data_IF_494632254814
#
_entry.id   IF_494632254814
#
_cell.length_a   1.000
_cell.length_b   1.000
_cell.length_c   1.000
_cell.angle_alpha   90.00
_cell.angle_beta   90.00
_cell.angle_gamma   90.00
#
_symmetry.space_group_name_H-M   'P 1'
#
loop_
_entity.id
_entity.type
_entity.pdbx_description
1 polymer ?
#
# COMPACT_ATOMS: atom_id res chain seq x y z
N UNK A 1 -4.52 12.06 17.93
CA UNK A 1 -5.64 10.55 18.52
C UNK A 1 -5.18 9.92 17.61
N UNK A 2 -3.84 9.90 16.99
CA UNK A 2 -3.07 8.53 16.08
C UNK A 2 -1.61 8.26 16.52
N UNK A 3 -1.50 8.64 17.76
CA UNK A 3 -0.62 7.86 18.39
C UNK A 3 -0.33 6.82 18.11
N UNK A 4 -1.49 5.55 18.59
CA UNK A 4 -1.54 4.83 18.74
C UNK A 4 -0.81 3.64 17.01
N UNK A 5 -1.06 4.56 15.92
CA UNK A 5 -0.85 4.24 14.35
C UNK A 5 0.49 4.53 14.65
N UNK A 6 1.66 5.13 15.09
CA UNK A 6 2.90 5.11 14.84
C UNK A 6 3.37 4.08 15.74
N UNK A 7 2.84 3.74 16.90
CA UNK A 7 3.70 2.49 17.44
C UNK A 7 3.02 1.14 16.73
N UNK A 8 2.00 1.36 16.54
CA UNK A 8 1.59 -0.25 15.39
C UNK A 8 2.69 -0.20 14.16
N UNK A 9 2.81 0.82 13.71
CA UNK A 9 4.02 0.68 12.69
C UNK A 9 5.46 0.48 12.90
N UNK A 10 5.77 0.89 13.98
CA UNK A 10 6.82 0.39 14.56
C UNK A 10 6.95 -1.04 15.42
N UNK A 11 5.50 -1.66 15.25
CA UNK A 11 5.41 -2.78 16.04
C UNK A 11 5.60 -3.79 14.89
N UNK A 12 5.36 -3.43 13.76
CA UNK A 12 5.43 -4.22 12.31
C UNK A 12 7.05 -4.01 11.97
N UNK A 13 7.25 -3.12 11.85
CA UNK A 13 8.83 -2.88 11.54
C UNK A 13 9.32 -3.97 12.51
N UNK A 14 9.50 -4.56 13.47
CA UNK A 14 10.27 -5.44 14.60
C UNK A 14 9.58 -6.67 14.68
N UNK A 15 8.19 -6.82 14.23
CA UNK A 15 7.94 -8.38 14.30
C UNK A 15 8.16 -8.69 12.67
N UNK A 16 7.46 -8.64 11.75
CA UNK A 16 7.56 -8.31 10.35
C UNK A 16 8.54 -8.17 9.14
N UNK A 17 9.56 -6.98 9.75
CA UNK A 17 10.55 -6.85 9.22
C UNK A 17 9.92 -5.55 7.59
N UNK A 18 8.87 -5.15 7.86
CA UNK A 18 8.02 -4.33 7.33
C UNK A 18 8.84 -2.62 7.36
N UNK A 19 9.73 -2.04 6.98
CA UNK A 19 9.70 -0.86 7.10
C UNK A 19 8.65 0.17 7.48
N UNK A 20 8.90 0.59 9.05
CA UNK A 20 7.69 1.89 8.68
C UNK A 20 7.78 3.00 8.34
N UNK A 21 9.05 3.32 7.83
CA UNK A 21 8.95 4.33 6.73
C UNK A 21 8.27 4.19 5.40
N UNK A 22 8.40 2.93 5.01
CA UNK A 22 7.96 3.14 3.67
C UNK A 22 6.79 2.63 3.83
N UNK A 23 5.88 2.06 4.99
CA UNK A 23 4.25 2.27 5.23
C UNK A 23 4.18 3.51 5.33
N UNK A 24 4.71 4.40 6.07
CA UNK A 24 4.00 6.21 6.46
C UNK A 24 4.34 6.47 4.78
N UNK A 25 4.70 6.51 4.17
CA UNK A 25 5.09 7.25 2.23
C UNK A 25 4.33 6.03 1.59
N UNK A 26 3.60 4.92 2.03
CA UNK A 26 2.26 4.52 1.29
C UNK A 26 1.46 4.97 1.61
N UNK A 27 0.97 5.30 2.75
CA UNK A 27 -0.16 5.85 3.31
C UNK A 27 -0.07 7.41 2.63
N UNK A 28 0.82 8.30 3.21
CA UNK A 28 1.09 9.98 2.02
C UNK A 28 0.21 9.61 0.97
N UNK A 29 0.77 8.78 -0.20
CA UNK A 29 1.10 8.68 -1.48
C UNK A 29 -0.69 7.84 -1.91
N UNK A 30 -0.93 7.41 -0.77
CA UNK A 30 -2.61 6.67 -0.84
C UNK A 30 -3.53 8.31 0.06
N UNK A 31 -3.20 8.86 0.81
CA UNK A 31 -3.84 9.95 1.00
C UNK A 31 -4.02 10.91 -0.22
N UNK A 32 -2.80 11.63 -0.84
CA UNK A 32 -2.62 12.36 -2.10
C UNK A 32 -4.04 11.73 -3.02
N UNK A 33 -4.00 10.05 -3.52
CA UNK A 33 -4.90 9.88 -4.35
C UNK A 33 -6.53 10.01 -3.59
N UNK A 34 -6.51 9.81 -2.50
CA UNK A 34 -7.98 10.17 -1.84
C UNK A 34 -8.23 11.69 -1.97
N UNK A 35 -7.47 12.29 -1.23
CA UNK A 35 -7.89 13.97 -1.53
C UNK A 35 -8.13 13.94 -3.62
N UNK A 36 -7.30 13.92 -4.23
CA UNK A 36 -7.51 14.35 -5.83
C UNK A 36 -9.02 13.29 -6.29
N UNK A 37 -9.20 12.19 -5.67
CA UNK A 37 -10.71 11.41 -6.06
C UNK A 37 -11.89 12.05 -5.23
N UNK A 38 -11.66 13.07 -3.73
CA UNK A 38 -12.66 13.26 -3.26
C UNK A 38 -12.76 14.92 -3.55
N UNK A 39 -11.55 15.88 -3.72
CA UNK A 39 -11.98 17.02 -4.26
C UNK A 39 -12.49 16.91 -5.88
N UNK A 40 -12.14 16.06 -7.03
CA UNK A 40 -12.02 16.33 -8.25
C UNK A 40 -10.11 17.04 -8.71
N UNK A 41 -9.11 17.45 -7.49
CA UNK A 41 -8.26 18.12 -7.97
C UNK A 41 -7.50 17.26 -8.21
N UNK A 42 -6.91 18.44 -9.67
CA UNK A 42 -6.06 17.81 -10.35
C UNK A 42 -4.15 18.43 -10.69
N UNK A 43 -4.34 19.21 -9.89
CA UNK A 43 -3.23 19.57 -9.18
C UNK A 43 -2.20 19.16 -8.35
N UNK A 44 -0.90 19.43 -8.65
CA UNK A 44 -0.03 18.89 -7.64
C UNK A 44 -0.03 18.70 -5.70
N UNK A 45 -0.13 17.52 -5.44
CA UNK A 45 -0.78 17.55 -3.96
C UNK A 45 0.52 16.96 -3.09
N UNK A 46 0.62 17.07 -1.97
CA UNK A 46 1.67 16.80 -0.62
C UNK A 46 0.78 16.06 0.37
N UNK A 47 1.14 15.04 1.13
CA UNK A 47 0.59 14.52 1.69
C UNK A 47 1.60 14.16 2.75
N UNK A 48 1.96 14.81 4.01
CA UNK A 48 2.40 14.53 5.02
C UNK A 48 2.29 14.03 6.44
N UNK A 49 2.51 12.84 6.84
CA UNK A 49 2.64 12.28 8.37
C UNK A 49 3.39 13.11 8.92
N UNK A 50 2.73 13.35 10.17
CA UNK A 50 3.10 13.82 11.40
C UNK A 50 3.81 12.60 12.44
N UNK A 51 5.13 12.38 12.65
CA UNK A 51 5.82 11.28 13.25
C UNK A 51 5.29 10.75 14.61
N UNK A 52 4.78 11.98 14.89
CA UNK A 52 4.76 12.40 16.68
C UNK A 52 3.45 11.55 17.36
N UNK A 53 2.36 12.52 16.37
CA UNK A 53 0.49 12.08 16.00
C UNK A 53 0.56 11.25 15.89
N UNK A 54 0.85 10.78 14.51
CA UNK A 54 0.22 9.98 13.21
C UNK A 54 -0.88 10.71 12.72
N UNK A 55 -1.14 12.15 12.99
CA UNK A 55 -1.83 12.95 11.84
C UNK A 55 -1.31 13.20 10.50
N UNK A 56 -2.42 13.30 9.61
CA UNK A 56 -1.72 13.39 7.88
C UNK A 56 -2.28 15.01 7.65
N UNK A 57 -1.68 15.80 7.58
CA UNK A 57 -1.47 17.05 7.15
C UNK A 57 -1.55 17.38 5.01
N UNK A 58 -2.14 17.54 4.95
CA UNK A 58 -2.39 17.31 3.14
C UNK A 58 -2.47 19.00 2.99
N UNK A 59 -1.42 19.37 1.49
CA UNK A 59 -0.46 20.90 1.13
C UNK A 59 -0.77 20.63 -0.83
N UNK A 60 -1.46 21.71 -0.81
CA UNK A 60 -1.29 21.79 -2.31
C UNK A 60 -0.28 22.72 -2.53
N UNK A 61 -0.01 22.50 -3.93
CA UNK A 61 1.34 23.00 -4.55
C UNK A 61 0.71 24.13 -5.33
N UNK A 62 0.94 25.23 -4.92
CA UNK A 62 1.41 26.08 -5.81
C UNK A 62 2.44 27.19 -6.79
N UNK A 63 2.39 26.86 -8.03
CA UNK A 63 3.65 27.60 -8.71
C UNK A 63 3.32 28.96 -8.91
N UNK A 64 4.37 30.08 -8.72
CA UNK A 64 4.46 31.57 -8.79
C UNK A 64 4.21 32.21 -10.28
N UNK A 65 3.61 32.56 -10.65
CA UNK A 65 3.13 32.69 -12.17
C UNK A 65 3.40 34.52 -12.43
N UNK A 66 3.44 34.99 -13.62
CA UNK A 66 3.44 36.31 -13.85
C UNK A 66 2.32 36.34 -14.34
N UNK A 67 1.56 35.58 -14.67
CA UNK A 67 0.17 36.25 -15.28
C UNK A 67 -1.40 34.36 -15.04
N UNK A 68 -1.66 34.58 -14.11
CA UNK A 68 -2.58 33.75 -14.01
C UNK A 68 -3.45 32.94 -14.85
N UNK A 69 -3.35 31.79 -14.72
CA UNK A 69 -4.19 31.08 -15.83
C UNK A 69 -5.45 30.02 -15.07
N UNK A 70 -5.08 29.49 -13.63
CA UNK A 70 -5.10 28.02 -13.25
C UNK A 70 -5.16 28.91 -11.30
N UNK A 71 -6.34 29.59 -11.02
CA UNK A 71 -6.43 29.64 -9.24
C UNK A 71 -6.15 28.94 -8.63
N UNK A 72 -5.96 27.41 -8.40
CA UNK A 72 -6.16 26.19 -8.22
C UNK A 72 -4.50 26.04 -7.76
N UNK A 73 -3.90 25.95 -8.56
CA UNK A 73 -2.51 25.10 -9.46
C UNK A 73 -1.46 26.59 -9.23
N UNK A 74 -1.70 28.28 -9.45
CA UNK A 74 -1.07 28.86 -9.14
C UNK A 74 -1.36 29.68 -9.07
N UNK A 75 -0.39 30.96 -8.55
CA UNK A 75 -0.34 32.17 -7.40
C UNK A 75 0.78 33.19 -8.21
N UNK A 76 -0.20 34.62 -8.48
CA UNK A 76 0.76 35.79 -8.90
C UNK A 76 1.71 35.64 -8.22
N UNK A 77 2.75 36.90 -8.10
CA UNK A 77 4.20 37.15 -8.14
C UNK A 77 3.37 38.19 -6.87
N UNK A 78 2.63 38.92 -7.03
CA UNK A 78 2.26 40.18 -6.24
C UNK A 78 1.68 39.27 -4.23
N UNK A 79 0.74 38.11 -4.81
CA UNK A 79 0.24 37.46 -3.95
C UNK A 79 1.33 36.87 -3.02
N UNK A 80 2.22 36.36 -4.15
CA UNK A 80 3.74 35.19 -3.50
C UNK A 80 4.64 36.45 -2.72
N UNK A 81 4.57 37.46 -3.07
CA UNK A 81 5.54 38.44 -2.30
C UNK A 81 4.60 39.18 -1.05
N UNK A 82 3.61 38.78 -1.02
CA UNK A 82 2.55 39.71 0.26
C UNK A 82 3.16 38.47 0.95
N UNK A 83 3.16 37.14 1.05
CA UNK A 83 3.74 36.29 2.00
C UNK A 83 4.81 35.97 2.77
N UNK A 84 6.20 35.96 1.45
CA UNK A 84 7.81 36.68 1.67
C UNK A 84 7.86 37.08 0.44
N UNK A 85 8.35 38.97 0.65
CA UNK A 85 9.23 39.10 -0.26
C UNK A 85 10.02 38.44 -1.39
N UNK A 86 10.82 37.97 -0.90
CA UNK A 86 11.48 36.97 -1.42
C UNK A 86 11.15 35.62 -2.56
N UNK A 87 9.91 35.66 -2.81
CA UNK A 87 9.41 34.40 -3.76
C UNK A 87 9.92 34.96 -5.29
N UNK A 88 9.89 34.12 -5.86
CA UNK A 88 10.23 34.87 -7.58
C UNK A 88 9.28 33.74 -8.78
N UNK A 89 9.13 34.16 -9.98
CA UNK A 89 8.56 33.33 -10.56
C UNK A 89 8.98 32.04 -10.73
N UNK A 90 8.60 31.06 -10.77
CA UNK A 90 8.76 29.67 -10.65
C UNK A 90 8.92 29.13 -9.46
N UNK A 91 8.84 29.61 -8.34
CA UNK A 91 8.46 29.54 -6.99
C UNK A 91 7.16 28.45 -6.05
N UNK A 92 7.38 27.31 -5.61
CA UNK A 92 6.58 26.23 -4.93
C UNK A 92 5.82 26.81 -3.77
N UNK A 93 5.37 27.63 -3.17
CA UNK A 93 4.69 27.25 -2.58
C UNK A 93 3.64 26.55 -2.06
N UNK A 94 3.80 25.82 -0.87
CA UNK A 94 2.49 24.43 -0.26
C UNK A 94 1.94 25.28 0.76
N UNK A 95 -0.20 25.13 0.37
CA UNK A 95 -0.54 25.88 1.04
C UNK A 95 -1.51 24.73 1.98
N UNK A 96 -1.40 24.65 3.17
CA UNK A 96 -2.01 23.47 3.80
C UNK A 96 -3.33 23.59 3.48
N UNK A 97 -4.49 22.18 2.96
CA UNK A 97 -5.95 22.48 2.92
C UNK A 97 -6.54 21.15 3.24
N UNK A 98 -6.04 20.60 4.96
CA UNK A 98 -6.44 19.42 5.40
C UNK A 98 -7.79 19.51 5.64
N UNK A 99 -8.58 18.94 4.94
CA UNK A 99 -10.42 18.94 5.31
C UNK A 99 -10.24 17.99 6.94
N UNK A 100 -11.45 18.47 7.88
CA UNK A 100 -11.58 18.35 8.77
C UNK A 100 -12.27 16.75 9.18
N UNK A 101 -13.07 16.32 7.84
CA UNK A 101 -13.35 14.75 8.06
C UNK A 101 -11.66 13.47 7.30
N UNK A 102 -10.48 14.42 6.91
CA UNK A 102 -9.38 13.90 6.76
C UNK A 102 -9.02 12.92 7.96
N UNK A 103 -8.90 13.07 9.09
CA UNK A 103 -8.54 12.17 10.19
C UNK A 103 -8.98 10.84 10.07
N UNK A 104 -10.70 10.83 9.81
CA UNK A 104 -11.38 9.50 9.36
C UNK A 104 -10.82 8.91 8.15
N UNK A 105 -10.59 9.34 7.43
CA UNK A 105 -10.59 8.93 5.79
C UNK A 105 -8.76 8.91 5.92
N UNK A 106 -8.10 8.99 6.60
CA UNK A 106 -6.68 9.00 6.80
C UNK A 106 -6.41 7.38 7.40
N UNK A 107 -7.36 7.44 8.75
CA UNK A 107 -7.31 5.97 9.60
C UNK A 107 -7.98 4.81 9.10
N UNK A 108 -9.00 5.00 8.11
CA UNK A 108 -9.01 3.93 7.37
C UNK A 108 -8.36 3.65 6.15
N UNK A 109 -7.88 4.40 4.94
CA UNK A 109 -6.57 4.50 4.31
C UNK A 109 -5.52 3.92 4.68
N UNK A 110 -4.82 4.26 5.69
CA UNK A 110 -3.78 3.77 6.82
C UNK A 110 -3.94 2.10 6.75
N UNK A 111 -4.93 1.43 7.21
CA UNK A 111 -5.54 0.29 7.74
C UNK A 111 -5.73 -0.42 6.60
N UNK A 112 -5.93 -0.02 5.37
CA UNK A 112 -5.95 -0.18 3.87
C UNK A 112 -4.39 -0.58 3.35
N UNK A 113 -3.79 0.36 3.38
CA UNK A 113 -2.56 0.41 3.27
C UNK A 113 -1.60 -0.79 3.88
N UNK A 114 -1.71 -0.93 5.14
CA UNK A 114 -1.24 -1.29 6.18
C UNK A 114 -1.64 -3.30 5.63
N UNK A 115 -2.82 -3.17 5.76
CA UNK A 115 -3.17 -4.45 5.07
C UNK A 115 -2.85 -5.37 3.87
N UNK A 116 -2.56 -4.35 3.12
CA UNK A 116 -2.32 -4.70 1.34
C UNK A 116 -0.80 -4.89 1.74
N UNK A 117 -0.24 -4.07 2.01
CA UNK A 117 1.72 -4.60 2.30
C UNK A 117 1.97 -5.88 3.31
N UNK A 118 1.10 -5.56 4.17
CA UNK A 118 1.13 -6.89 5.00
C UNK A 118 0.76 -8.71 4.31
N UNK A 119 -0.32 -8.88 3.73
CA UNK A 119 -0.26 -9.59 2.13
C UNK A 119 0.87 -9.75 1.17
N UNK A 120 1.64 -8.74 1.23
CA UNK A 120 2.45 -8.64 -0.01
C UNK A 120 3.96 -8.63 0.20
N UNK A 121 3.94 -8.80 1.70
CA UNK A 121 4.69 -9.36 2.85
C UNK A 121 5.13 -10.83 3.06
N UNK A 122 3.49 -11.27 3.34
CA UNK A 122 3.50 -12.86 3.44
C UNK A 122 3.39 -13.99 2.27
N UNK A 123 3.11 -13.10 0.84
CA UNK A 123 3.35 -13.67 -0.02
C UNK A 123 4.98 -14.00 -0.43
N UNK A 124 5.40 -12.26 -0.94
CA UNK A 124 6.73 -12.52 -0.65
C UNK A 124 7.90 -14.04 -0.14
N UNK A 125 7.59 -13.67 1.39
CA UNK A 125 8.18 -14.88 2.43
C UNK A 125 7.66 -16.32 1.61
N UNK A 126 6.40 -16.26 1.30
CA UNK A 126 6.29 -17.75 0.97
C UNK A 126 6.67 -18.15 -0.55
N UNK A 127 7.10 -17.31 -1.73
CA UNK A 127 7.39 -17.10 -2.81
C UNK A 127 9.21 -17.66 -2.25
N UNK A 128 9.80 -16.63 -1.53
CA UNK A 128 11.05 -17.20 -1.46
C UNK A 128 11.21 -18.85 -0.93
N UNK A 129 10.35 -18.84 0.50
CA UNK A 129 10.48 -20.18 1.05
C UNK A 129 10.72 -21.50 0.12
N UNK A 130 9.66 -21.56 -1.79
CA UNK A 130 9.30 -22.37 -2.26
C UNK A 130 10.18 -22.44 -3.42
N UNK A 131 10.76 -20.80 -3.75
CA UNK A 131 11.59 -20.83 -4.52
C UNK A 131 12.60 -21.56 -5.25
N UNK A 132 13.18 -22.09 -3.57
CA UNK A 132 14.63 -22.89 -3.82
C UNK A 132 14.05 -24.14 -3.97
N UNK A 133 12.48 -24.52 -3.80
CA UNK A 133 12.37 -25.89 -3.64
C UNK A 133 12.02 -26.63 -4.97
N UNK A 134 11.96 -25.64 -6.17
CA UNK A 134 11.57 -25.91 -7.58
C UNK A 134 12.38 -27.17 -7.84
N UNK A 135 11.49 -27.74 -8.66
CA UNK A 135 11.81 -29.26 -9.28
C UNK A 135 12.63 -30.10 -7.88
N UNK A 136 11.86 -30.08 -6.34
CA UNK A 136 12.29 -31.26 -5.46
C UNK A 136 10.71 -31.57 -5.73
N UNK A 137 10.64 -32.95 -4.77
CA UNK A 137 9.49 -33.79 -4.37
C UNK A 137 9.22 -33.60 -3.06
N UNK A 138 7.98 -32.88 -2.79
CA UNK A 138 7.24 -32.66 -1.93
C UNK A 138 6.12 -33.27 -1.01
N UNK A 139 5.89 -33.35 -0.16
CA UNK A 139 5.09 -34.00 0.49
C UNK A 139 3.86 -32.97 0.77
N UNK A 140 2.25 -33.44 0.09
CA UNK A 140 1.40 -32.10 0.63
C UNK A 140 0.24 -33.46 1.18
N UNK A 141 -0.60 -32.76 1.06
CA UNK A 141 -1.99 -32.94 1.89
C UNK A 141 -3.55 -32.74 0.93
N UNK A 142 -3.96 -33.67 0.54
CA UNK A 142 -4.57 -33.38 -0.16
C UNK A 142 -6.08 -32.25 0.45
N UNK A 143 -5.96 -31.35 0.33
CA UNK A 143 -7.06 -30.16 0.86
C UNK A 143 -8.80 -30.46 0.13
N UNK A 144 -8.27 -30.13 -1.09
CA UNK A 144 -9.73 -30.38 -1.81
C UNK A 144 -9.63 -30.86 -3.14
N UNK A 145 -10.91 -31.42 -3.75
CA UNK A 145 -11.45 -31.69 -4.93
C UNK A 145 -12.40 -30.85 -6.10
N UNK A 146 -11.74 -29.98 -6.84
CA UNK A 146 -12.44 -28.97 -7.29
C UNK A 146 -12.90 -29.16 -8.75
N UNK A 147 -13.77 -29.49 -9.99
CA UNK A 147 -13.86 -29.31 -11.30
C UNK A 147 -12.45 -30.11 -11.84
N UNK A 148 -12.21 -30.98 -11.14
CA UNK A 148 -10.90 -32.05 -11.66
C UNK A 148 -9.75 -31.54 -11.03
N UNK A 149 -9.47 -30.27 -10.47
CA UNK A 149 -8.45 -29.70 -10.02
C UNK A 149 -8.35 -30.36 -8.50
N UNK A 150 -7.07 -30.54 -8.33
CA UNK A 150 -6.56 -30.87 -6.52
C UNK A 150 -6.24 -29.84 -6.05
N UNK A 151 -6.48 -29.36 -4.99
CA UNK A 151 -5.66 -28.20 -3.96
C UNK A 151 -5.02 -29.35 -3.04
N UNK A 152 -3.82 -29.07 -2.96
CA UNK A 152 -3.11 -29.43 -1.82
C UNK A 152 -2.68 -28.54 -0.59
N UNK A 153 -1.84 -29.15 0.33
CA UNK A 153 -1.58 -28.35 1.15
C UNK A 153 -0.26 -28.72 1.30
N UNK A 154 0.74 -27.08 1.54
CA UNK A 154 1.90 -27.42 1.49
C UNK A 154 2.66 -26.97 2.52
N UNK A 155 1.75 -27.04 3.70
CA UNK A 155 2.14 -26.64 5.09
C UNK A 155 1.57 -25.17 5.14
N UNK A 156 2.64 -24.17 4.33
CA UNK A 156 1.75 -22.95 4.85
C UNK A 156 1.03 -21.98 3.98
N UNK A 157 0.89 -22.71 2.62
CA UNK A 157 0.53 -22.09 1.05
C UNK A 157 -0.07 -23.21 0.68
N UNK A 158 -1.48 -22.95 -0.23
CA UNK A 158 -1.98 -24.24 -0.87
C UNK A 158 -1.30 -24.29 -1.88
N UNK A 159 -0.86 -25.37 -3.02
CA UNK A 159 -0.92 -25.68 -4.37
C UNK A 159 -2.01 -26.15 -4.95
N UNK A 160 -1.75 -26.17 -6.10
CA UNK A 160 -2.89 -26.48 -7.40
C UNK A 160 -2.25 -27.39 -8.02
N UNK A 161 -3.11 -28.63 -7.93
CA UNK A 161 -2.47 -29.76 -9.32
C UNK A 161 -3.79 -29.88 -10.15
N UNK A 162 -3.48 -29.19 -11.18
CA UNK A 162 -3.78 -29.22 -12.72
C UNK A 162 -4.42 -30.42 -13.19
N UNK A 163 -5.56 -30.82 -13.98
CA UNK A 163 -5.98 -32.07 -14.45
C UNK A 163 -4.93 -32.79 -15.26
N UNK A 164 -3.96 -31.53 -15.97
CA UNK A 164 -2.49 -31.89 -17.16
C UNK A 164 -1.42 -33.12 -15.93
N UNK A 165 -1.18 -32.68 -14.96
CA UNK A 165 -0.11 -32.64 -14.08
C UNK A 165 -0.40 -33.67 -13.11
N UNK A 166 -2.07 -34.34 -12.97
CA UNK A 166 -2.63 -35.52 -12.45
C UNK A 166 -2.08 -36.58 -13.15
N UNK A 167 -1.59 -37.86 -11.99
CA UNK A 167 -1.05 -39.43 -12.93
C UNK A 167 -2.62 -39.70 -13.53
N UNK A 168 -2.77 -40.14 -14.87
CA UNK A 168 -4.04 -41.05 -15.02
C UNK A 168 -4.04 -42.03 -14.48
N UNK A 169 -5.49 -42.02 -14.40
CA UNK A 169 -6.24 -42.95 -13.50
C UNK A 169 -5.88 -43.10 -11.82
N UNK A 170 -5.26 -42.30 -11.03
CA UNK A 170 -5.05 -42.17 -9.68
C UNK A 170 -6.13 -41.48 -9.35
N UNK A 171 -6.61 -41.95 -8.38
CA UNK A 171 -7.86 -40.72 -7.60
C UNK A 171 -7.26 -40.30 -6.16
N UNK A 172 -7.56 -38.79 -6.09
CA UNK A 172 -6.62 -37.75 -5.23
C UNK A 172 -8.16 -37.98 -3.82
N UNK A 173 -8.13 -38.21 -2.72
CA UNK A 173 -9.03 -38.10 -1.84
C UNK A 173 -8.83 -36.88 -0.56
N UNK A 174 -9.42 -36.12 -0.47
CA UNK A 174 -9.57 -35.30 0.70
C UNK A 174 -8.84 -35.91 1.91
N UNK A 175 -7.66 -35.46 2.76
CA UNK A 175 -6.86 -35.66 3.68
C UNK A 175 -5.83 -36.74 3.20
N UNK A 176 -5.87 -37.45 2.02
CA UNK A 176 -4.82 -37.95 1.58
C UNK A 176 -3.51 -37.58 1.48
N UNK A 177 -2.65 -37.85 1.76
CA UNK A 177 -1.01 -37.38 1.96
C UNK A 177 -0.21 -38.10 0.12
N UNK A 178 0.11 -36.77 -0.60
CA UNK A 178 0.37 -36.97 -1.72
C UNK A 178 1.88 -36.71 -2.05
N UNK A 179 2.76 -37.01 -3.10
CA UNK A 179 3.93 -36.58 -3.49
C UNK A 179 3.99 -35.50 -4.29
N UNK A 180 4.39 -34.39 -4.67
CA UNK A 180 4.07 -33.35 -6.15
C UNK A 180 5.26 -32.68 -6.28
N UNK A 181 5.57 -32.48 -7.01
CA UNK A 181 6.85 -32.00 -7.79
C UNK A 181 6.95 -30.45 -8.38
#
# INVERSE_FOLDING_TARGET
MNAGLIEALEALEKEKGISAEMLIESIELAMVSAYKKAKGFEGEIIARMDRETGDVHIYIVKTVVERLHNLETELSLEEAQEIDPRYEIGDRIQFEDTPRDFGRIGAQTARQVITQRLREAEKGAIYDEYADKQNELLTAFVHRVENDYVFVELGRTEGVLPPKEQIPGETYKVGERIKVY
#
